data_IF_818762449380
#
_entry.id   IF_818762449380
#
_cell.length_a   1.000
_cell.length_b   1.000
_cell.length_c   1.000
_cell.angle_alpha   90.00
_cell.angle_beta   90.00
_cell.angle_gamma   90.00
#
_symmetry.space_group_name_H-M   'P 1'
#
loop_
_entity.id
_entity.type
_entity.pdbx_description
1 polymer ?
#
# COMPACT_ATOMS: atom_id res chain seq x y z
N UNK A 1 -34.03 -1.92 8.38
CA UNK A 1 -32.92 -0.92 8.43
C UNK A 1 -31.89 -1.52 7.61
N UNK A 2 -31.65 -1.50 6.36
CA UNK A 2 -30.50 -1.82 5.98
C UNK A 2 -29.65 -0.67 5.40
N UNK A 3 -28.66 -0.34 6.12
CA UNK A 3 -27.55 0.57 6.05
C UNK A 3 -26.54 0.18 5.11
N UNK A 4 -26.97 0.62 4.27
CA UNK A 4 -25.89 0.52 2.76
C UNK A 4 -24.79 1.50 3.63
N UNK A 5 -23.99 0.63 3.54
CA UNK A 5 -22.59 0.63 3.96
C UNK A 5 -21.80 1.80 2.89
N UNK A 6 -21.48 3.07 2.81
CA UNK A 6 -21.34 3.77 1.74
C UNK A 6 -20.07 3.02 0.77
N UNK A 7 -19.86 2.60 -0.09
CA UNK A 7 -18.97 2.07 -0.85
C UNK A 7 -18.28 3.06 -1.61
N UNK A 8 -17.71 3.92 -0.32
CA UNK A 8 -16.65 4.60 -0.86
C UNK A 8 -15.46 4.30 -1.84
N UNK A 9 -15.95 4.00 -3.17
CA UNK A 9 -15.57 3.72 -4.17
C UNK A 9 -14.41 4.79 -4.44
N UNK A 10 -12.75 4.67 -4.56
CA UNK A 10 -11.88 5.82 -4.84
C UNK A 10 -12.28 6.46 -6.00
N UNK A 11 -12.35 7.29 -6.06
CA UNK A 11 -12.01 8.22 -7.52
C UNK A 11 -10.82 7.49 -8.60
N UNK A 12 -11.16 7.46 -10.05
CA UNK A 12 -9.86 6.40 -10.82
C UNK A 12 -8.82 6.59 -10.20
N UNK A 13 -8.66 8.18 -10.07
CA UNK A 13 -7.16 8.22 -10.45
C UNK A 13 -6.62 8.16 -8.95
N UNK A 14 -7.53 7.72 -7.36
CA UNK A 14 -7.28 7.84 -6.00
C UNK A 14 -6.93 6.43 -5.98
N UNK A 15 -7.82 5.41 -7.01
CA UNK A 15 -7.77 4.01 -7.12
C UNK A 15 -5.87 3.13 -7.93
N UNK A 16 -5.79 4.53 -8.72
CA UNK A 16 -4.76 4.14 -9.22
C UNK A 16 -3.27 4.45 -8.83
N UNK A 17 -3.18 5.96 -8.10
CA UNK A 17 -2.45 5.88 -6.97
C UNK A 17 -2.39 5.30 -5.71
N UNK A 18 -3.36 4.12 -5.32
CA UNK A 18 -3.13 3.56 -4.15
C UNK A 18 -3.03 1.95 -4.89
N UNK A 19 -3.19 1.80 -6.16
CA UNK A 19 -2.59 0.69 -6.97
C UNK A 19 -1.37 -0.17 -6.48
N UNK A 20 -1.01 -1.51 -6.10
CA UNK A 20 -0.20 -1.63 -5.79
C UNK A 20 0.85 -1.39 -6.60
N UNK A 21 0.88 -1.59 -8.33
CA UNK A 21 2.13 -0.69 -9.16
C UNK A 21 2.47 0.03 -8.80
N UNK A 22 1.28 1.16 -8.65
CA UNK A 22 2.28 2.35 -7.89
C UNK A 22 2.67 2.14 -6.49
N UNK A 23 2.28 1.64 -5.83
CA UNK A 23 3.50 1.46 -4.31
C UNK A 23 4.72 0.63 -4.61
N UNK A 24 4.66 -0.21 -5.82
CA UNK A 24 5.96 -0.72 -6.07
C UNK A 24 6.71 0.28 -6.67
N UNK A 25 6.69 1.06 -7.46
CA UNK A 25 7.31 2.14 -7.84
C UNK A 25 7.87 3.07 -6.88
N UNK A 26 6.95 3.53 -5.90
CA UNK A 26 7.44 4.41 -5.14
C UNK A 26 8.81 3.53 -3.99
N UNK A 27 8.28 2.13 -3.63
CA UNK A 27 9.38 1.21 -2.98
C UNK A 27 10.89 1.59 -3.78
N UNK A 28 10.73 1.04 -4.98
CA UNK A 28 11.94 1.16 -5.88
C UNK A 28 12.95 2.33 -5.83
N UNK A 29 12.06 3.60 -5.95
CA UNK A 29 12.52 4.66 -5.87
C UNK A 29 13.32 4.91 -4.67
N UNK A 30 12.41 4.77 -3.31
CA UNK A 30 12.93 5.08 -2.40
C UNK A 30 14.03 4.27 -2.03
N UNK A 31 14.38 2.61 -2.09
CA UNK A 31 15.28 1.82 -2.24
C UNK A 31 16.36 2.88 -2.80
N UNK A 32 16.21 2.87 -4.17
CA UNK A 32 17.37 3.84 -4.93
C UNK A 32 18.14 5.07 -4.27
N UNK A 33 16.99 5.69 -3.53
CA UNK A 33 17.22 7.17 -2.87
C UNK A 33 17.69 6.89 -1.65
N UNK A 34 17.30 5.78 -0.43
CA UNK A 34 18.11 5.69 0.41
C UNK A 34 18.80 4.59 0.88
N UNK A 35 18.80 3.88 0.15
CA UNK A 35 19.43 2.68 -0.02
C UNK A 35 19.23 1.44 0.80
N UNK A 36 18.03 1.92 1.47
CA UNK A 36 17.40 0.98 2.47
C UNK A 36 16.17 -0.50 1.79
N UNK A 37 16.08 -1.29 2.44
CA UNK A 37 14.92 -2.13 2.25
C UNK A 37 13.49 -1.33 2.37
N UNK A 38 12.73 -1.72 1.35
CA UNK A 38 11.40 -1.20 2.08
C UNK A 38 10.44 -2.41 1.58
N UNK A 39 8.97 -2.68 2.33
CA UNK A 39 8.51 -3.58 2.30
C UNK A 39 6.92 -2.73 1.86
N UNK A 40 6.13 -3.57 1.06
CA UNK A 40 5.10 -3.02 0.79
C UNK A 40 3.93 -4.16 1.68
N UNK A 41 3.17 -3.50 2.31
CA UNK A 41 2.19 -4.41 3.36
C UNK A 41 0.73 -3.85 2.97
N UNK A 42 0.06 -4.80 2.93
CA UNK A 42 -1.45 -5.11 2.43
C UNK A 42 -2.35 -4.57 3.93
N UNK A 43 -3.11 -3.37 3.97
CA UNK A 43 -3.55 -2.26 5.26
C UNK A 43 -4.89 -3.57 5.05
N UNK A 44 -5.78 -4.01 4.29
CA UNK A 44 -7.04 -4.34 4.52
C UNK A 44 -7.85 -3.28 4.62
N UNK A 45 -7.65 -1.68 4.47
CA UNK A 45 -8.35 -0.55 3.86
C UNK A 45 -8.43 -0.19 2.84
N UNK A 46 -10.00 0.03 2.58
CA UNK A 46 -10.40 0.11 1.31
C UNK A 46 -10.00 1.44 0.61
N UNK A 47 -9.60 2.64 1.57
CA UNK A 47 -9.03 3.97 0.94
C UNK A 47 -7.28 3.83 1.08
N UNK A 48 -6.71 2.92 1.53
CA UNK A 48 -5.25 3.17 1.34
C UNK A 48 -4.62 1.27 1.44
N UNK A 49 -5.38 0.67 0.61
CA UNK A 49 -5.13 -1.08 0.49
C UNK A 49 -3.77 -1.27 0.72
N UNK A 50 -2.53 -0.61 -0.16
CA UNK A 50 -1.18 -0.73 0.73
C UNK A 50 -0.56 0.18 1.17
N UNK A 51 0.83 -0.03 2.04
CA UNK A 51 1.44 1.35 2.31
C UNK A 51 2.88 0.59 1.94
N UNK A 52 4.02 1.55 1.96
CA UNK A 52 5.07 1.46 1.90
C UNK A 52 5.77 1.65 2.91
N UNK A 53 7.11 0.99 3.68
CA UNK A 53 7.63 1.59 4.97
C UNK A 53 9.11 0.96 4.44
N UNK A 54 10.12 1.64 5.28
CA UNK A 54 11.28 1.42 5.55
C UNK A 54 11.31 0.25 6.39
N UNK A 55 10.41 0.14 7.45
CA UNK A 55 10.24 -0.60 8.31
C UNK A 55 9.66 -2.22 8.05
N UNK A 56 10.34 -3.13 8.73
CA UNK A 56 9.77 -4.30 8.50
C UNK A 56 8.13 -4.59 9.05
N UNK A 57 7.13 -4.97 8.54
CA UNK A 57 5.89 -5.53 9.11
C UNK A 57 5.89 -5.67 10.31
N UNK A 58 4.85 -5.11 11.19
CA UNK A 58 4.39 -5.34 13.12
C UNK A 58 3.45 -6.77 12.64
N UNK A 59 3.61 -7.50 13.75
CA UNK A 59 2.81 -8.86 14.06
C UNK A 59 1.58 -8.85 13.55
N UNK A 60 1.49 -9.33 13.04
CA UNK A 60 -0.09 -9.70 12.35
C UNK A 60 -0.63 -8.15 10.57
N UNK A 61 0.47 -8.01 10.69
CA UNK A 61 0.40 -7.06 9.05
C UNK A 61 0.85 -8.02 7.84
N UNK A 62 0.00 -7.67 6.91
CA UNK A 62 0.14 -8.77 5.64
C UNK A 62 1.09 -8.02 5.06
N UNK A 63 2.72 -8.61 4.83
CA UNK A 63 3.62 -8.55 3.33
C UNK A 63 3.31 -9.02 2.46
N UNK A 64 3.11 -7.77 1.05
CA UNK A 64 2.91 -8.10 0.11
C UNK A 64 3.64 -8.45 -0.81
N UNK A 65 5.15 -7.57 -0.29
CA UNK A 65 6.28 -7.43 -1.26
C UNK A 65 7.46 -7.36 -0.25
N UNK A 66 8.76 -7.55 -0.47
CA UNK A 66 9.91 -6.85 -0.21
C UNK A 66 10.81 -6.36 -1.13
N UNK A 67 11.36 -5.04 -1.61
CA UNK A 67 12.08 -4.62 -2.24
C UNK A 67 13.66 -4.46 -1.54
N UNK A 68 14.47 -5.23 -2.08
CA UNK A 68 15.81 -5.35 -1.94
C UNK A 68 16.90 -4.79 -2.68
#
# INVERSE_FOLDING_TARGET
MANAEPSTQLSPRRAELASFERCYAVAVRNRLASGCIQFIVSTGEALRPFRVSSRPPEKGENLTTLVA
#
